data_IF_386865320263
#
_entry.id   IF_386865320263
#
_cell.length_a   1.000
_cell.length_b   1.000
_cell.length_c   1.000
_cell.angle_alpha   90.00
_cell.angle_beta   90.00
_cell.angle_gamma   90.00
#
_symmetry.space_group_name_H-M   'P 1'
#
loop_
_entity.id
_entity.type
_entity.pdbx_description
1 polymer ?
#
# COMPACT_ATOMS: atom_id res chain seq x y z
N UNK A 1 13.17 6.14 4.03
CA UNK A 1 12.56 7.32 3.49
C UNK A 1 11.53 7.87 4.03
N UNK A 2 10.77 6.86 4.34
CA UNK A 2 9.06 7.63 5.62
C UNK A 2 9.55 7.84 6.35
N UNK A 3 10.32 6.98 7.12
CA UNK A 3 10.77 6.96 8.76
C UNK A 3 11.81 8.14 8.53
N UNK A 4 12.72 8.48 7.51
CA UNK A 4 13.57 9.71 8.15
C UNK A 4 12.44 11.00 7.70
N UNK A 5 11.16 10.73 6.89
CA UNK A 5 10.75 11.78 6.77
C UNK A 5 9.82 12.52 8.06
N UNK A 6 8.94 11.44 8.54
CA UNK A 6 8.51 11.32 9.98
C UNK A 6 9.24 11.37 11.00
N UNK A 7 11.09 11.38 10.88
CA UNK A 7 11.06 11.57 12.20
C UNK A 7 11.94 12.97 12.05
N UNK A 8 12.05 13.82 10.63
CA UNK A 8 12.49 15.18 10.67
C UNK A 8 11.61 15.56 11.01
N UNK A 9 10.12 15.41 10.52
CA UNK A 9 8.90 16.55 10.41
C UNK A 9 8.46 16.63 12.35
N UNK A 10 8.79 15.49 12.91
CA UNK A 10 8.91 15.30 14.49
C UNK A 10 10.12 16.30 14.94
N UNK A 11 11.23 16.77 14.76
CA UNK A 11 12.42 17.66 15.29
C UNK A 11 13.24 16.85 15.28
N UNK A 12 13.50 15.39 14.88
CA UNK A 12 14.89 14.89 14.06
C UNK A 12 15.72 15.34 12.93
N UNK A 13 17.25 15.05 13.43
CA UNK A 13 17.68 15.87 12.51
C UNK A 13 18.72 14.34 11.88
N UNK A 14 18.78 14.56 11.16
CA UNK A 14 19.43 13.42 10.23
C UNK A 14 21.15 13.87 9.90
N UNK A 15 21.90 13.28 10.91
CA UNK A 15 23.56 13.33 11.02
C UNK A 15 24.11 12.46 10.07
N UNK A 16 25.68 12.79 9.78
CA UNK A 16 26.14 11.86 8.72
C UNK A 16 26.06 10.27 9.29
N UNK A 17 26.50 10.46 10.55
CA UNK A 17 26.72 8.64 11.49
C UNK A 17 25.94 8.67 12.03
N UNK A 18 24.85 9.04 12.64
CA UNK A 18 24.42 8.90 13.90
C UNK A 18 22.87 10.10 13.70
N UNK A 19 21.77 9.59 14.17
CA UNK A 19 20.42 10.52 14.53
C UNK A 19 20.40 11.55 15.52
N UNK A 20 20.18 12.61 14.96
CA UNK A 20 20.06 13.55 16.66
C UNK A 20 18.56 13.53 17.38
N UNK A 21 18.29 13.00 18.33
CA UNK A 21 17.27 12.59 18.93
C UNK A 21 15.95 13.78 18.49
N UNK A 22 15.09 13.03 18.68
CA UNK A 22 13.67 14.40 18.21
C UNK A 22 13.20 15.09 19.54
N UNK A 23 12.90 16.28 19.42
CA UNK A 23 11.97 16.89 20.39
C UNK A 23 10.84 16.05 20.95
N UNK A 24 10.76 15.81 22.15
CA UNK A 24 9.72 14.78 22.55
C UNK A 24 8.41 15.23 22.93
N UNK A 25 8.11 17.37 23.22
CA UNK A 25 7.04 17.93 23.64
C UNK A 25 5.78 17.61 22.30
N UNK A 26 6.88 17.68 20.83
CA UNK A 26 5.61 17.57 19.73
C UNK A 26 6.02 16.29 18.95
N UNK A 27 6.35 15.43 19.49
CA UNK A 27 5.92 14.06 18.76
C UNK A 27 4.83 13.46 18.45
N UNK A 28 4.80 13.48 17.04
CA UNK A 28 3.11 12.83 16.49
C UNK A 28 3.45 11.19 16.78
N UNK A 29 2.25 10.60 17.42
CA UNK A 29 1.83 9.04 17.41
C UNK A 29 2.13 8.31 15.61
N UNK A 30 3.21 7.37 16.04
CA UNK A 30 2.91 6.82 14.72
C UNK A 30 2.44 5.64 14.55
N UNK A 31 1.62 5.52 13.19
CA UNK A 31 0.75 4.47 13.04
C UNK A 31 1.26 3.88 11.78
N UNK A 32 1.35 2.46 11.56
CA UNK A 32 2.30 1.83 10.13
C UNK A 32 1.10 0.67 10.18
N UNK A 33 0.25 1.24 9.21
CA UNK A 33 -0.41 0.06 8.08
C UNK A 33 -0.07 -0.63 7.35
N UNK A 34 0.19 -1.86 7.20
CA UNK A 34 1.25 -2.57 6.32
C UNK A 34 0.06 -3.99 6.24
N UNK A 35 1.10 -5.18 5.35
CA UNK A 35 0.59 -6.39 5.18
C UNK A 35 0.79 -7.17 6.56
N UNK A 36 -0.62 -8.33 6.92
CA UNK A 36 -0.31 -9.29 7.46
C UNK A 36 1.40 -9.90 8.06
N UNK A 37 2.06 -10.15 7.00
CA UNK A 37 3.11 -10.84 6.37
C UNK A 37 4.35 -10.05 7.25
N UNK A 38 4.14 -8.97 6.96
CA UNK A 38 5.26 -8.15 7.80
C UNK A 38 5.37 -7.47 9.06
N UNK A 39 4.06 -7.18 9.38
CA UNK A 39 3.59 -7.38 10.70
C UNK A 39 3.92 -8.49 11.52
N UNK A 40 3.46 -9.52 11.18
CA UNK A 40 3.91 -10.85 11.67
C UNK A 40 5.51 -11.32 11.68
N UNK A 41 6.45 -10.87 11.09
CA UNK A 41 7.80 -11.06 10.88
C UNK A 41 8.40 -10.05 11.14
N UNK A 42 8.02 -9.28 11.75
CA UNK A 42 8.71 -7.75 12.37
C UNK A 42 9.69 -6.84 12.12
N UNK A 43 8.90 -7.31 10.64
CA UNK A 43 10.33 -6.28 9.33
C UNK A 43 10.33 -5.04 9.66
N UNK A 44 8.88 -4.24 10.40
CA UNK A 44 9.44 -2.96 10.26
C UNK A 44 9.52 -2.56 11.92
N UNK A 45 9.92 -3.68 12.85
CA UNK A 45 10.73 -3.04 13.89
C UNK A 45 12.59 -3.00 13.53
N UNK A 46 12.48 -3.92 12.86
CA UNK A 46 14.13 -3.52 12.45
C UNK A 46 14.38 -2.28 11.67
N UNK A 47 13.56 -1.44 11.01
CA UNK A 47 13.26 -0.84 10.37
C UNK A 47 13.20 1.16 11.16
N UNK A 48 12.36 0.63 12.70
CA UNK A 48 12.05 1.58 13.67
C UNK A 48 13.25 1.53 14.40
N UNK A 49 14.05 1.04 14.82
CA UNK A 49 15.35 0.68 15.62
C UNK A 49 16.47 1.74 15.42
N UNK A 50 16.69 2.21 14.21
CA UNK A 50 17.94 3.48 13.51
C UNK A 50 17.74 4.60 14.44
N UNK A 51 16.01 4.76 14.34
CA UNK A 51 15.50 5.71 14.49
C UNK A 51 15.21 5.94 16.05
N UNK A 52 15.80 4.75 16.89
CA UNK A 52 14.93 5.04 18.32
C UNK A 52 13.69 4.89 18.74
N UNK A 53 12.79 4.23 17.84
CA UNK A 53 11.56 4.07 18.21
C UNK A 53 11.40 2.08 18.05
N UNK A 54 10.51 1.81 19.33
CA UNK A 54 9.96 1.17 19.35
C UNK A 54 8.39 0.80 19.24
N UNK A 55 7.77 -0.16 19.04
CA UNK A 55 6.12 -0.61 19.68
C UNK A 55 6.28 -0.75 21.44
N UNK A 56 7.33 -1.31 21.60
CA UNK A 56 7.21 -1.36 23.60
C UNK A 56 7.64 -0.11 23.77
N UNK A 57 6.94 0.26 24.67
CA UNK A 57 6.73 1.75 25.64
C UNK A 57 8.25 1.69 26.58
N UNK A 58 9.00 1.05 27.28
CA UNK A 58 9.83 0.18 27.27
C UNK A 58 11.37 0.74 26.97
N UNK A 59 11.37 0.27 25.74
CA UNK A 59 12.60 0.56 24.96
C UNK A 59 12.38 1.57 23.87
N UNK A 60 11.48 2.02 23.66
CA UNK A 60 11.02 3.55 22.97
C UNK A 60 11.43 4.76 23.50
N UNK A 61 12.52 4.84 23.19
CA UNK A 61 13.31 6.79 23.62
C UNK A 61 12.06 7.51 23.92
N UNK A 62 11.02 7.93 23.14
CA UNK A 62 10.25 8.77 22.85
C UNK A 62 8.92 7.93 23.66
N UNK A 63 7.97 9.55 23.61
CA UNK A 63 7.16 9.52 24.35
C UNK A 63 5.85 9.32 23.84
N UNK A 64 5.54 9.60 22.45
CA UNK A 64 4.44 9.04 21.55
C UNK A 64 4.47 7.13 21.25
N UNK A 65 3.56 7.06 21.26
CA UNK A 65 2.94 5.57 20.80
C UNK A 65 3.57 5.18 19.10
N UNK A 66 3.96 4.32 19.10
CA UNK A 66 4.07 3.58 17.83
C UNK A 66 3.63 2.26 17.39
N UNK A 67 2.55 1.91 16.59
CA UNK A 67 2.03 1.03 16.04
C UNK A 67 2.06 0.01 15.23
N UNK A 68 2.20 -0.99 15.34
CA UNK A 68 2.16 -1.75 13.41
C UNK A 68 1.06 -2.65 13.20
N UNK A 69 0.57 -2.22 12.39
CA UNK A 69 -1.02 -3.21 12.58
C UNK A 69 -1.31 -3.58 10.98
N UNK A 70 -2.17 -4.39 10.63
CA UNK A 70 -2.41 -5.14 9.32
C UNK A 70 -3.43 -4.41 8.82
N UNK A 71 -3.57 -3.95 7.38
CA UNK A 71 -4.94 -3.09 6.28
C UNK A 71 -5.86 -4.58 6.85
N UNK A 72 -5.94 -5.25 7.31
CA UNK A 72 -7.03 -5.76 7.82
C UNK A 72 -7.85 -5.11 9.19
N UNK A 73 -6.87 -4.45 9.73
CA UNK A 73 -7.37 -3.79 11.09
C UNK A 73 -7.72 -2.34 10.57
N UNK A 74 -7.29 -1.51 9.60
CA UNK A 74 -7.27 -0.31 9.42
C UNK A 74 -8.78 0.22 10.19
N UNK A 75 -9.95 -0.35 10.47
CA UNK A 75 -11.09 0.59 10.92
C UNK A 75 -10.80 0.87 12.51
N UNK A 76 -10.19 0.06 13.15
CA UNK A 76 -10.19 0.42 14.65
C UNK A 76 -9.26 1.92 14.28
N UNK A 77 -8.40 2.59 13.61
CA UNK A 77 -7.96 3.77 13.77
C UNK A 77 -8.90 4.73 12.68
N UNK A 78 -9.94 4.48 12.50
CA UNK A 78 -10.55 5.75 11.74
C UNK A 78 -11.02 6.76 12.71
N UNK A 79 -10.79 6.35 14.16
CA UNK A 79 -11.37 7.94 14.56
C UNK A 79 -9.55 8.56 15.56
N UNK A 80 -8.57 7.92 15.06
CA UNK A 80 -7.15 8.63 15.13
C UNK A 80 -6.87 10.18 15.37
N UNK A 81 -6.71 10.52 15.63
CA UNK A 81 -6.86 12.52 15.05
C UNK A 81 -5.00 12.85 15.62
N UNK A 82 -4.73 13.56 14.86
CA UNK A 82 -3.40 14.38 15.11
C UNK A 82 -2.32 13.37 15.38
N UNK A 83 -1.97 12.53 14.20
CA UNK A 83 -1.19 11.40 14.16
C UNK A 83 -0.66 11.24 12.84
N UNK A 84 0.71 10.52 12.93
CA UNK A 84 1.25 10.55 11.53
C UNK A 84 1.14 8.84 11.26
N UNK A 85 0.60 8.64 9.76
CA UNK A 85 0.50 7.34 9.21
C UNK A 85 1.35 6.63 7.89
N UNK A 86 2.38 5.72 8.45
CA UNK A 86 2.76 5.24 7.13
C UNK A 86 1.76 4.07 6.64
N UNK A 87 1.55 4.34 5.31
CA UNK A 87 0.40 3.16 4.81
C UNK A 87 1.36 2.67 3.59
N UNK A 88 1.69 0.79 3.85
CA UNK A 88 2.62 0.20 3.15
C UNK A 88 1.94 -0.69 2.59
N UNK A 89 2.60 -1.72 1.30
CA UNK A 89 2.23 -2.38 0.07
C UNK A 89 0.90 -2.47 -0.38
N UNK A 90 0.27 -1.51 -0.23
CA UNK A 90 -1.49 -1.22 -0.56
C UNK A 90 -1.78 -0.74 -1.59
N UNK A 91 -2.32 -1.12 -2.30
CA UNK A 91 -3.57 -0.48 -3.66
C UNK A 91 -4.79 0.24 -2.85
N UNK A 92 -4.31 1.43 -2.91
CA UNK A 92 -6.14 1.85 -1.89
C UNK A 92 -6.75 2.10 -3.18
N UNK A 93 -7.85 1.09 -3.85
CA UNK A 93 -8.22 1.19 -4.76
C UNK A 93 -10.00 1.03 -4.81
N UNK A 94 -10.77 1.32 -5.66
CA UNK A 94 -11.88 1.46 -5.64
C UNK A 94 -12.77 2.09 -4.56
N UNK A 95 -13.79 1.18 -3.57
CA UNK A 95 -14.57 2.09 -2.82
C UNK A 95 -15.24 1.05 -1.59
N UNK A 96 -13.81 0.23 -1.39
CA UNK A 96 -13.96 -0.95 -0.08
C UNK A 96 -14.05 -0.31 1.11
N UNK A 97 -14.01 -1.24 2.33
CA UNK A 97 -14.32 -0.99 3.65
C UNK A 97 -12.59 -0.13 3.88
N UNK A 98 -11.60 -0.67 3.11
CA UNK A 98 -10.21 -0.20 3.59
C UNK A 98 -10.00 1.39 3.16
N UNK A 99 -10.77 1.75 1.87
CA UNK A 99 -10.79 2.74 1.47
C UNK A 99 -11.63 4.04 2.21
N UNK A 100 -12.66 3.58 2.61
CA UNK A 100 -13.41 4.36 3.55
C UNK A 100 -13.19 4.45 5.01
N UNK A 101 -11.97 3.61 5.16
CA UNK A 101 -11.29 3.77 6.78
C UNK A 101 -9.81 4.97 6.29
N UNK A 102 -9.29 4.70 5.43
CA UNK A 102 -8.57 5.35 4.77
C UNK A 102 -8.41 6.71 4.30
N UNK A 103 -9.60 7.29 3.96
CA UNK A 103 -9.82 8.37 3.57
C UNK A 103 -10.47 9.37 4.98
N UNK A 104 -10.96 8.57 6.05
CA UNK A 104 -11.35 8.94 7.16
C UNK A 104 -9.97 9.50 8.18
N UNK A 105 -9.02 8.09 8.05
CA UNK A 105 -7.87 9.15 9.06
C UNK A 105 -7.24 9.72 7.83
N UNK A 106 -6.76 9.65 6.67
CA UNK A 106 -6.30 10.94 5.66
C UNK A 106 -6.99 12.17 6.13
N UNK A 107 -8.25 12.35 6.26
CA UNK A 107 -8.52 13.94 6.32
C UNK A 107 -8.05 14.72 7.65
N UNK A 108 -7.77 14.03 8.64
CA UNK A 108 -7.60 14.51 9.68
C UNK A 108 -5.73 14.23 10.60
N UNK A 109 -5.39 13.77 9.86
CA UNK A 109 -3.70 13.20 10.41
C UNK A 109 -3.05 13.56 9.23
N UNK A 110 -1.35 13.46 9.27
CA UNK A 110 -0.43 13.42 8.24
C UNK A 110 -0.14 12.02 7.79
N UNK A 111 0.05 11.69 6.30
CA UNK A 111 0.18 10.20 5.97
C UNK A 111 1.54 10.48 5.01
N UNK A 112 1.96 9.05 4.80
CA UNK A 112 2.72 9.25 3.56
C UNK A 112 2.01 7.66 2.84
N UNK A 113 1.86 7.40 1.80
CA UNK A 113 1.16 5.84 1.01
C UNK A 113 2.44 5.39 0.22
N UNK A 114 3.04 4.00 0.55
CA UNK A 114 4.11 3.75 0.08
C UNK A 114 3.36 2.63 -1.21
N UNK A 115 3.93 2.28 -2.07
CA UNK A 115 3.51 1.27 -2.91
C UNK A 115 4.38 1.36 -4.18
N UNK A 116 4.80 -0.22 -4.99
CA UNK A 116 5.04 -1.01 -5.91
C UNK A 116 4.40 -0.47 -7.39
N UNK A 117 3.23 -0.54 -7.14
CA UNK A 117 1.94 -0.40 -8.30
C UNK A 117 0.84 0.60 -7.97
N UNK A 118 1.19 1.96 -7.90
CA UNK A 118 0.46 2.71 -7.38
C UNK A 118 -0.83 3.30 -8.16
N UNK A 119 -1.04 2.32 -9.46
CA UNK A 119 -2.18 2.04 -9.70
C UNK A 119 -1.53 2.18 -11.48
N UNK A 120 -2.70 1.25 -12.22
CA UNK A 120 -2.97 0.86 -13.78
C UNK A 120 -3.43 1.46 -14.60
N UNK A 121 -4.55 2.18 -13.91
CA UNK A 121 -5.99 2.84 -14.54
C UNK A 121 -6.12 4.33 -13.34
N UNK A 122 -6.51 5.70 -13.97
CA UNK A 122 -6.72 6.49 -13.50
C UNK A 122 -8.01 6.56 -11.77
N UNK A 123 -8.65 5.57 -12.34
CA UNK A 123 -10.02 5.04 -11.36
C UNK A 123 -8.79 5.10 -10.12
N UNK A 124 -8.22 4.14 -10.51
CA UNK A 124 -7.29 3.62 -9.17
C UNK A 124 -6.73 4.80 -8.06
N UNK A 125 -6.16 5.84 -8.96
CA UNK A 125 -5.66 6.98 -8.03
C UNK A 125 -6.96 7.96 -7.49
N UNK A 126 -7.77 7.36 -7.64
CA UNK A 126 -9.26 8.49 -7.14
C UNK A 126 -9.52 8.69 -5.10
N UNK A 127 -8.94 7.15 -4.82
CA UNK A 127 -8.69 7.59 -2.98
C UNK A 127 -7.92 8.45 -2.98
N UNK A 128 -6.51 8.24 -3.52
CA UNK A 128 -5.47 9.31 -3.26
C UNK A 128 -5.84 10.88 -3.82
N UNK A 129 -6.60 11.02 -4.52
CA UNK A 129 -6.64 12.19 -5.46
C UNK A 129 -7.76 12.57 -3.94
N UNK A 130 -8.92 12.01 -3.54
CA UNK A 130 -9.87 12.55 -2.71
C UNK A 130 -8.97 13.13 -1.45
N UNK A 131 -8.21 12.14 -0.61
CA UNK A 131 -7.93 12.29 0.42
C UNK A 131 -6.57 13.30 0.35
N UNK A 132 -5.95 13.73 -1.40
CA UNK A 132 -4.96 15.25 -1.11
C UNK A 132 -6.04 16.45 -1.04
N UNK A 133 -7.35 16.06 -1.41
CA UNK A 133 -8.60 17.49 -1.72
C UNK A 133 -8.51 17.86 -3.10
N UNK A 134 -7.62 17.11 -4.02
CA UNK A 134 -8.53 17.15 -5.25
C UNK A 134 -9.57 17.28 -5.51
N UNK A 135 -10.52 16.33 -5.45
CA UNK A 135 -11.98 16.50 -5.41
C UNK A 135 -12.45 15.49 -4.26
N UNK A 136 -14.09 16.00 -3.71
CA UNK A 136 -14.79 16.10 -2.96
C UNK A 136 -14.88 14.33 -2.98
N UNK A 137 -14.83 13.48 -3.72
CA UNK A 137 -15.54 12.65 -3.63
C UNK A 137 -15.21 11.87 -4.93
N UNK A 138 -15.60 10.59 -5.00
CA UNK A 138 -15.80 9.44 -6.20
C UNK A 138 -16.55 9.81 -7.74
N UNK A 139 -17.66 10.77 -6.89
CA UNK A 139 -18.55 11.12 -7.85
C UNK A 139 -18.36 12.02 -8.93
N UNK A 140 -17.61 13.65 -8.06
CA UNK A 140 -17.14 14.11 -8.56
C UNK A 140 -15.96 13.99 -9.33
N UNK A 141 -14.81 13.20 -9.34
CA UNK A 141 -14.01 12.60 -10.41
C UNK A 141 -14.42 11.53 -11.59
N UNK A 142 -15.78 11.25 -10.98
CA UNK A 142 -16.24 10.28 -12.91
C UNK A 142 -17.12 11.38 -13.60
N UNK A 143 -17.53 12.27 -12.73
CA UNK A 143 -18.18 13.16 -13.80
C UNK A 143 -17.60 14.06 -14.56
N UNK A 144 -16.18 14.39 -13.90
CA UNK A 144 -15.45 15.36 -14.45
C UNK A 144 -14.29 14.27 -15.77
N UNK A 145 -14.12 13.28 -15.82
CA UNK A 145 -12.95 12.78 -15.92
C UNK A 145 -13.19 11.17 -16.49
N UNK A 146 -14.60 10.76 -16.43
CA UNK A 146 -14.77 9.16 -16.74
C UNK A 146 -15.80 9.26 -17.96
N UNK A 147 -15.74 8.98 -19.04
CA UNK A 147 -16.96 8.28 -20.24
C UNK A 147 -16.82 7.08 -20.01
N UNK A 148 -18.16 6.64 -20.24
CA UNK A 148 -18.30 4.78 -19.51
C UNK A 148 -18.90 4.81 -21.20
N UNK A 149 -19.01 3.14 -21.39
CA UNK A 149 -19.34 3.03 -22.63
C UNK A 149 -20.42 2.25 -22.56
N UNK A 150 -21.55 3.39 -23.55
CA UNK A 150 -23.01 2.62 -23.93
C UNK A 150 -23.19 1.55 -24.21
N UNK A 151 -22.44 0.82 -24.61
CA UNK A 151 -22.83 -0.45 -25.66
C UNK A 151 -22.44 -2.15 -24.47
N UNK A 152 -21.44 -1.46 -23.01
CA UNK A 152 -21.91 -2.44 -21.98
C UNK A 152 -22.86 -2.55 -21.23
N UNK A 153 -23.33 -3.90 -20.90
CA UNK A 153 -24.12 -4.23 -20.02
C UNK A 153 -23.96 -3.59 -18.39
N UNK A 154 -22.50 -4.03 -17.75
CA UNK A 154 -21.41 -3.32 -17.01
C UNK A 154 -20.95 -1.87 -17.36
N UNK A 155 -20.87 -1.00 -15.96
CA UNK A 155 -20.44 0.12 -16.51
C UNK A 155 -18.70 -0.10 -16.71
N UNK A 156 -18.31 0.27 -17.93
CA UNK A 156 -17.09 -0.11 -18.34
C UNK A 156 -16.67 1.27 -18.85
N UNK A 157 -15.25 1.83 -18.36
CA UNK A 157 -14.62 2.95 -19.11
C UNK A 157 -14.22 2.84 -20.31
N UNK A 158 -14.92 3.87 -20.92
CA UNK A 158 -14.47 4.32 -22.61
C UNK A 158 -13.59 4.92 -22.79
N UNK A 159 -13.21 6.32 -22.10
CA UNK A 159 -12.14 6.77 -22.29
C UNK A 159 -12.08 7.62 -20.97
N UNK A 160 -10.75 8.71 -20.94
CA UNK A 160 -11.40 9.39 -19.47
C UNK A 160 -10.70 11.01 -20.37
N UNK A 161 -11.49 12.13 -19.80
CA UNK A 161 -11.34 13.39 -20.34
C UNK A 161 -10.38 13.83 -19.14
N UNK A 162 -10.05 14.98 -19.77
CA UNK A 162 -8.69 15.76 -19.44
C UNK A 162 -7.55 15.37 -18.34
N UNK A 163 -6.89 14.17 -19.00
CA UNK A 163 -6.02 13.68 -18.74
C UNK A 163 -4.37 14.29 -18.53
N UNK A 164 -4.58 15.53 -19.12
CA UNK A 164 -3.51 16.55 -19.18
C UNK A 164 -3.42 17.12 -17.33
N UNK A 165 -4.86 17.15 -17.22
CA UNK A 165 -4.87 17.35 -15.63
C UNK A 165 -4.65 16.81 -15.03
N UNK A 166 -4.92 15.12 -15.15
CA UNK A 166 -4.60 14.36 -14.01
C UNK A 166 -2.92 13.69 -13.95
N UNK A 167 -2.57 14.09 -15.20
CA UNK A 167 -1.11 13.83 -15.00
C UNK A 167 -0.24 14.81 -14.51
N UNK A 168 -1.05 16.00 -14.13
CA UNK A 168 -0.58 17.11 -13.53
C UNK A 168 -0.84 17.05 -11.67
N UNK A 169 -2.01 16.37 -10.97
CA UNK A 169 -2.16 15.84 -10.00
C UNK A 169 -1.19 14.93 -9.62
N UNK A 170 -0.92 13.71 -10.78
CA UNK A 170 -0.56 12.69 -10.15
C UNK A 170 1.14 13.07 -9.78
N UNK A 171 1.75 13.83 -10.39
CA UNK A 171 2.91 14.34 -10.50
C UNK A 171 3.04 15.10 -9.09
N UNK A 172 2.61 15.95 -8.60
CA UNK A 172 2.23 16.72 -7.76
C UNK A 172 2.39 15.93 -6.24
N UNK A 173 2.03 14.35 -6.06
CA UNK A 173 2.04 13.80 -5.14
C UNK A 173 2.62 12.31 -4.85
N UNK A 174 3.05 12.03 -6.49
CA UNK A 174 3.84 10.81 -6.87
C UNK A 174 5.52 11.29 -6.71
N UNK A 175 6.62 10.92 -5.64
CA UNK A 175 7.69 10.83 -5.40
C UNK A 175 8.20 9.43 -6.11
N UNK A 176 8.44 9.31 -7.14
CA UNK A 176 9.45 8.37 -7.72
C UNK A 176 10.76 8.09 -7.47
N UNK A 177 11.18 7.05 -6.84
CA UNK A 177 12.42 6.63 -6.26
C UNK A 177 13.10 5.62 -7.42
N UNK A 178 14.15 6.29 -7.50
CA UNK A 178 15.02 5.65 -8.66
C UNK A 178 15.69 4.34 -8.02
N UNK A 179 14.70 3.07 -7.95
CA UNK A 179 15.55 1.74 -7.89
C UNK A 179 15.91 1.30 -8.88
N UNK A 180 17.24 1.23 -9.07
CA UNK A 180 17.99 0.40 -9.97
C UNK A 180 18.32 -1.29 -9.52
N UNK A 181 17.31 -2.19 -10.37
CA UNK A 181 17.70 -3.43 -9.68
C UNK A 181 18.65 -3.63 -9.68
N UNK A 182 19.68 -4.03 -9.15
CA UNK A 182 21.19 -4.90 -9.32
C UNK A 182 20.98 -6.04 -10.26
N UNK A 183 19.87 -7.09 -9.94
CA UNK A 183 19.59 -8.23 -10.94
C UNK A 183 18.94 -8.37 -12.02
N UNK A 184 19.63 -8.97 -12.67
CA UNK A 184 18.78 -9.62 -13.92
C UNK A 184 17.75 -10.59 -13.77
N UNK A 185 16.57 -10.37 -14.26
CA UNK A 185 16.38 -11.81 -14.34
C UNK A 185 16.42 -12.54 -15.87
N UNK A 186 16.98 -13.87 -15.43
CA UNK A 186 16.84 -14.62 -16.59
C UNK A 186 15.40 -15.40 -16.48
N UNK A 187 14.88 -15.20 -17.74
CA UNK A 187 13.52 -15.79 -18.00
C UNK A 187 13.97 -16.79 -19.09
N UNK A 188 13.79 -18.16 -18.18
CA UNK A 188 13.89 -19.61 -19.37
C UNK A 188 13.03 -20.22 -19.09
N UNK A 189 12.06 -20.48 -21.08
CA UNK A 189 11.37 -21.33 -20.90
C UNK A 189 11.10 -22.61 -21.36
N UNK A 190 10.95 -23.61 -19.95
CA UNK A 190 11.45 -25.21 -20.53
C UNK A 190 10.83 -25.42 -20.92
N UNK A 191 10.04 -26.13 -22.56
CA UNK A 191 9.12 -27.34 -22.57
C UNK A 191 9.45 -28.51 -22.03
N UNK A 192 8.40 -29.23 -21.71
CA UNK A 192 8.32 -30.38 -21.07
C UNK A 192 7.16 -30.91 -21.82
N UNK A 193 7.57 -32.27 -22.43
CA UNK A 193 6.78 -33.02 -22.72
C UNK A 193 5.68 -33.73 -21.90
N UNK A 194 4.13 -33.88 -21.60
CA UNK A 194 3.51 -34.11 -20.89
C UNK A 194 2.44 -34.91 -21.11
N UNK A 195 1.95 -35.70 -20.65
CA UNK A 195 0.21 -36.62 -21.45
C UNK A 195 -0.94 -35.50 -21.05
N UNK A 196 -1.41 -35.21 -21.86
CA UNK A 196 -2.93 -33.72 -21.72
C UNK A 196 -4.07 -34.72 -21.59
N UNK A 197 -4.34 -35.98 -21.53
CA UNK A 197 -5.47 -36.69 -21.12
C UNK A 197 -4.96 -36.80 -19.45
N UNK A 198 -3.91 -37.04 -18.85
CA UNK A 198 -4.09 -37.37 -17.63
C UNK A 198 -3.82 -35.84 -17.08
N UNK A 199 -3.29 -34.88 -17.48
CA UNK A 199 -3.07 -33.76 -17.44
C UNK A 199 -4.53 -33.18 -16.94
N UNK A 200 -5.80 -33.11 -17.89
CA UNK A 200 -6.76 -32.72 -18.05
C UNK A 200 -7.93 -33.87 -17.22
N UNK A 201 -7.07 -34.81 -16.38
CA UNK A 201 -7.94 -35.28 -15.73
C UNK A 201 -7.66 -35.17 -14.07
N UNK A 202 -6.45 -35.02 -13.57
CA UNK A 202 -5.81 -34.24 -12.83
C UNK A 202 -6.57 -32.91 -12.59
N UNK A 203 -6.68 -32.22 -13.80
CA UNK A 203 -7.47 -30.81 -13.33
C UNK A 203 -8.76 -30.98 -12.78
N UNK A 204 -9.58 -32.10 -13.45
CA UNK A 204 -11.06 -32.49 -12.77
C UNK A 204 -10.89 -32.96 -11.47
N UNK A 205 -10.54 -34.16 -11.75
CA UNK A 205 -10.50 -34.54 -10.14
C UNK A 205 -9.41 -34.18 -9.13
N UNK A 206 -8.93 -33.29 -8.90
CA UNK A 206 -8.05 -32.64 -8.24
C UNK A 206 -7.10 -33.83 -7.33
N UNK A 207 -6.87 -34.81 -8.50
CA UNK A 207 -6.42 -35.90 -7.45
C UNK A 207 -4.79 -36.56 -8.03
N UNK A 208 -3.94 -36.66 -7.44
CA UNK A 208 -2.58 -36.70 -8.13
C UNK A 208 -2.56 -38.13 -8.15
N UNK A 209 -2.47 -38.68 -9.31
CA UNK A 209 -2.12 -39.97 -10.07
C UNK A 209 -1.00 -40.41 -9.39
N UNK A 210 0.21 -40.36 -8.89
CA UNK A 210 1.34 -40.53 -8.49
C UNK A 210 1.37 -40.97 -7.06
N UNK A 211 1.17 -39.72 -6.78
CA UNK A 211 1.15 -39.78 -4.53
C UNK A 211 0.13 -40.43 -4.40
N UNK A 212 -1.22 -40.66 -5.32
CA UNK A 212 -2.58 -41.27 -4.86
C UNK A 212 -3.35 -40.17 -4.08
N UNK A 213 -3.40 -39.15 -3.97
CA UNK A 213 -3.49 -38.04 -2.45
C UNK A 213 -4.23 -36.87 -3.55
N UNK A 214 -5.20 -35.89 -2.83
CA UNK A 214 -6.11 -35.14 -3.23
C UNK A 214 -4.96 -33.84 -3.37
N UNK A 215 -4.93 -33.28 -3.73
CA UNK A 215 -4.75 -32.35 -4.61
C UNK A 215 -4.95 -30.82 -3.69
N UNK A 216 -4.12 -30.32 -2.07
CA UNK A 216 -5.25 -29.85 -1.86
C UNK A 216 -4.64 -27.85 -2.23
N UNK A 217 -3.64 -27.83 -2.42
CA UNK A 217 -3.17 -26.59 -3.03
C UNK A 217 -3.04 -26.52 -4.41
N UNK A 218 -4.14 -26.03 -4.95
CA UNK A 218 -4.24 -26.08 -6.66
C UNK A 218 -3.89 -24.49 -6.56
N UNK A 219 -2.68 -24.12 -6.23
CA UNK A 219 -2.62 -22.32 -6.81
C UNK A 219 -0.82 -22.90 -7.08
N UNK A 220 -1.26 -23.04 -8.02
CA UNK A 220 -0.16 -23.58 -9.71
C UNK A 220 0.13 -22.10 -9.92
#
# INVERSE_FOLDING_TARGET
>A
TSLAYYYVRNGGELGTDEYVPMDDVNIKDLYIITTARKRDTFEWEEELSPFLLSTDKEENLYTNKVVIDSWNNIKKYADVKDAFFIFDEQRVIGAGTWVKAFLKIAKVNEWILLSATPGDTWQDYIPVFVANGFYKNRSEFTREHIVYSRFSKFPKVDRYLNTGRLIRLRNKILVNMDFKRQTVSHHEDIYVKYNIEMYKDVGKTRWDPFKKEPIINAAG
#
